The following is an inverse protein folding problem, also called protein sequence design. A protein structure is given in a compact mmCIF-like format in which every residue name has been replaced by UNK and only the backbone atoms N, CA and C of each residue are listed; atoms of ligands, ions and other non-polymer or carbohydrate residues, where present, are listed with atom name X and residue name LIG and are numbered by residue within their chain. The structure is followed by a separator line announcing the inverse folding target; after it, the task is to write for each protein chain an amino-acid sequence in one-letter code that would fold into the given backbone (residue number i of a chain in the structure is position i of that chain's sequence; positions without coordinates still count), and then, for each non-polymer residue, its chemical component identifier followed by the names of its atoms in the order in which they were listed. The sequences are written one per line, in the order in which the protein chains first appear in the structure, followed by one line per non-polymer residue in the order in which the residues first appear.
data_IF_535181590959
#
_entry.id   IF_535181590959
#
_cell.length_a   1.000
_cell.length_b   1.000
_cell.length_c   1.000
_cell.angle_alpha   90.00
_cell.angle_beta   90.00
_cell.angle_gamma   90.00
#
_symmetry.space_group_name_H-M   'P 1'
#
loop_
_entity.id
_entity.type
_entity.pdbx_description
1 polymer ?
#
# COMPACT_ATOMS: atom_id res chain seq x y z
N UNK A 1 -22.14 -10.81 7.57
CA UNK A 1 -21.96 -10.60 6.26
C UNK A 1 -20.75 -10.30 6.56
N UNK A 2 -19.71 -11.40 5.99
CA UNK A 2 -18.45 -11.31 5.68
C UNK A 2 -17.90 -10.10 4.73
N UNK A 3 -17.20 -8.86 5.17
CA UNK A 3 -16.65 -8.18 4.48
C UNK A 3 -15.84 -8.95 3.45
N UNK A 4 -15.50 -8.18 2.22
CA UNK A 4 -15.14 -9.02 0.90
C UNK A 4 -14.07 -8.50 1.29
N UNK A 5 -12.70 -9.29 0.94
CA UNK A 5 -11.54 -9.32 1.18
C UNK A 5 -10.74 -7.03 -0.09
N UNK A 6 -10.18 -6.69 0.25
CA UNK A 6 -9.31 -5.92 -0.29
C UNK A 6 -8.48 -6.29 -1.30
N UNK A 7 -8.83 -6.34 -3.00
CA UNK A 7 -7.68 -6.68 -3.96
C UNK A 7 -7.19 -4.85 -4.30
N UNK A 8 -6.15 -4.41 -3.94
CA UNK A 8 -5.10 -3.60 -3.93
C UNK A 8 -4.47 -3.86 -5.29
N UNK A 9 -4.42 -2.79 -6.51
CA UNK A 9 -3.21 -3.18 -7.46
C UNK A 9 -2.26 -1.97 -8.08
N UNK A 10 -0.98 -2.01 -8.36
CA UNK A 10 -0.20 -0.88 -8.08
C UNK A 10 -0.79 -0.59 -9.94
N UNK A 11 -0.71 1.16 -10.25
CA UNK A 11 -1.33 1.43 -11.26
C UNK A 11 -0.01 2.39 -11.56
N UNK A 12 0.41 2.81 -12.85
CA UNK A 12 1.38 4.00 -13.01
C UNK A 12 0.87 4.98 -13.93
N UNK A 13 -0.43 4.32 -14.26
CA UNK A 13 -1.13 5.55 -15.91
C UNK A 13 -2.77 5.30 -15.71
N UNK A 14 -3.26 6.15 -16.72
CA UNK A 14 -4.74 5.40 -16.79
C UNK A 14 -4.94 4.34 -17.07
N UNK A 15 -4.26 3.66 -18.54
CA UNK A 15 -4.52 2.33 -19.00
C UNK A 15 -4.34 0.99 -17.89
N UNK A 16 -3.52 1.45 -16.82
CA UNK A 16 -3.55 -0.04 -15.58
C UNK A 16 -4.27 0.39 -15.14
N UNK A 17 -4.86 1.87 -14.85
CA UNK A 17 -6.19 1.62 -13.77
C UNK A 17 -7.29 1.29 -14.51
N UNK A 18 -7.63 1.35 -15.44
CA UNK A 18 -8.76 1.19 -16.53
C UNK A 18 -8.78 -0.73 -16.33
N UNK A 19 -7.76 -0.99 -16.84
CA UNK A 19 -7.39 -2.69 -16.69
C UNK A 19 -7.36 -3.27 -15.22
N UNK A 20 -7.21 -2.65 -14.35
CA UNK A 20 -7.63 -3.08 -12.84
C UNK A 20 -8.27 -3.05 -13.01
N UNK A 21 -9.81 -1.77 -12.56
CA UNK A 21 -10.85 -1.56 -12.30
C UNK A 21 -11.54 -2.78 -13.12
N UNK A 22 -11.29 -2.77 -14.13
CA UNK A 22 -11.95 -4.14 -15.21
C UNK A 22 -12.32 -5.52 -14.95
N UNK A 23 -10.80 -6.13 -14.16
CA UNK A 23 -10.01 -7.26 -13.35
C UNK A 23 -10.87 -7.07 -12.11
N UNK A 24 -11.39 -5.83 -11.48
CA UNK A 24 -12.42 -6.47 -10.15
C UNK A 24 -11.34 -6.22 -9.15
N UNK A 25 -10.41 -4.88 -9.33
CA UNK A 25 -9.70 -4.55 -8.20
C UNK A 25 -10.26 -3.65 -6.82
N UNK A 26 -10.73 -3.25 -5.89
CA UNK A 26 -11.71 -2.97 -5.34
C UNK A 26 -10.88 -1.58 -4.81
N UNK A 27 -9.75 -1.42 -5.16
CA UNK A 27 -8.38 -0.08 -4.89
C UNK A 27 -7.25 -0.30 -5.73
N UNK A 28 -6.66 1.14 -5.56
CA UNK A 28 -5.33 1.38 -6.99
C UNK A 28 -4.60 1.75 -5.65
N UNK A 29 -3.31 1.50 -6.01
CA UNK A 29 -1.81 2.41 -5.90
C UNK A 29 -1.28 2.54 -6.65
N UNK A 30 -1.60 4.31 -6.59
CA UNK A 30 -1.12 5.17 -7.29
C UNK A 30 0.64 5.58 -7.43
N UNK A 31 1.56 5.23 -8.22
CA UNK A 31 3.00 5.36 -8.11
C UNK A 31 3.69 5.48 -9.42
N UNK A 32 4.62 6.11 -9.72
CA UNK A 32 5.97 5.94 -10.96
C UNK A 32 7.47 5.05 -9.96
N UNK A 33 8.03 5.50 -11.64
CA UNK A 33 9.11 4.61 -11.29
C UNK A 33 9.30 3.07 -10.45
N UNK A 34 8.79 2.15 -10.67
CA UNK A 34 9.16 0.82 -10.20
C UNK A 34 10.69 0.03 -10.09
N UNK A 35 11.75 0.83 -10.68
CA UNK A 35 13.07 0.52 -10.84
C UNK A 35 13.54 1.10 -9.16
N UNK A 36 12.50 1.78 -8.66
CA UNK A 36 12.71 2.63 -7.11
C UNK A 36 11.73 2.09 -6.34
N UNK A 37 11.21 1.11 -6.61
CA UNK A 37 9.92 0.43 -5.81
C UNK A 37 8.88 1.05 -5.94
N UNK A 38 8.52 2.71 -6.98
CA UNK A 38 7.51 3.10 -6.60
C UNK A 38 7.69 4.46 -6.19
N UNK A 39 8.02 5.98 -6.63
CA UNK A 39 7.60 6.90 -6.09
C UNK A 39 6.82 7.56 -6.24
N UNK A 40 6.23 8.95 -5.73
CA UNK A 40 4.94 9.71 -5.83
C UNK A 40 4.99 10.04 -7.19
N UNK A 41 3.93 9.81 -8.03
CA UNK A 41 3.25 9.95 -9.04
C UNK A 41 3.10 11.49 -9.45
N UNK A 42 3.09 12.09 -10.31
CA UNK A 42 2.84 13.58 -10.53
C UNK A 42 0.89 13.57 -10.59
N UNK A 43 1.48 15.11 -9.97
CA UNK A 43 -0.63 15.36 -9.77
C UNK A 43 -1.49 15.34 -11.27
N UNK A 44 -0.91 15.62 -12.43
CA UNK A 44 -1.40 15.29 -13.66
C UNK A 44 -1.69 13.51 -13.59
N UNK A 45 -1.19 12.60 -13.79
CA UNK A 45 -1.17 11.52 -13.29
C UNK A 45 -2.58 11.30 -12.21
N UNK A 46 -1.99 11.45 -11.29
CA UNK A 46 -3.50 11.11 -10.46
C UNK A 46 -5.00 12.23 -10.50
N UNK A 47 -4.98 12.84 -10.89
CA UNK A 47 -5.98 13.60 -11.92
C UNK A 47 -6.03 13.03 -13.54
N UNK A 48 -5.98 12.69 -13.69
CA UNK A 48 -6.23 11.94 -15.34
C UNK A 48 -6.97 10.46 -14.95
N UNK A 49 -6.07 9.44 -13.68
CA UNK A 49 -6.69 8.50 -13.00
C UNK A 49 -8.05 8.73 -12.69
N UNK A 50 -8.00 9.75 -11.69
CA UNK A 50 -9.24 9.63 -11.06
C UNK A 50 -10.86 10.64 -12.00
N UNK A 51 -10.53 10.86 -12.74
CA UNK A 51 -11.39 11.33 -14.06
C UNK A 51 -11.80 9.93 -14.40
N UNK A 52 -11.19 8.86 -14.71
CA UNK A 52 -11.49 7.72 -15.63
C UNK A 52 -12.01 6.25 -14.66
N UNK A 53 -11.61 6.26 -13.59
CA UNK A 53 -11.90 5.14 -12.63
C UNK A 53 -12.58 5.84 -11.30
N UNK A 54 -14.04 4.99 -10.99
CA UNK A 54 -14.63 4.85 -9.78
C UNK A 54 -14.12 4.32 -8.46
N UNK A 55 -12.96 3.27 -8.49
CA UNK A 55 -12.60 2.98 -7.52
C UNK A 55 -11.85 3.65 -6.04
N UNK A 56 -11.42 3.18 -5.42
CA UNK A 56 -10.34 4.03 -4.83
C UNK A 56 -9.10 4.05 -4.63
N UNK A 57 -8.10 5.68 -4.68
CA UNK A 57 -7.19 5.53 -4.72
C UNK A 57 -6.00 6.17 -3.74
N UNK A 58 -5.01 5.45 -3.49
CA UNK A 58 -4.41 5.52 -2.92
C UNK A 58 -2.95 6.02 -3.60
N UNK A 59 -2.34 7.09 -2.95
CA UNK A 59 -1.65 7.93 -3.97
C UNK A 59 -0.24 7.74 -3.01
N UNK A 60 0.60 7.64 -3.68
CA UNK A 60 2.32 7.42 -2.85
C UNK A 60 3.15 9.14 -2.47
N UNK A 61 3.54 9.25 -1.25
CA UNK A 61 4.42 10.05 -1.13
C UNK A 61 5.42 9.66 -0.80
N UNK A 62 6.33 8.98 -1.54
CA UNK A 62 8.08 8.85 -1.42
C UNK A 62 8.81 9.27 -2.07
N UNK A 63 9.68 10.33 -1.85
CA UNK A 63 10.47 11.22 -2.75
C UNK A 63 11.31 10.83 -3.29
N UNK A 64 12.37 9.15 -3.09
CA UNK A 64 13.24 9.11 -3.93
C UNK A 64 13.57 6.83 -3.29
N UNK A 65 14.32 6.64 -3.86
CA UNK A 65 14.59 5.04 -3.15
C UNK A 65 15.01 5.52 -2.01
N UNK A 66 15.09 4.15 -1.26
CA UNK A 66 14.91 3.94 0.41
C UNK A 66 13.47 4.48 1.17
N UNK A 67 13.75 4.80 2.36
CA UNK A 67 13.10 5.42 2.92
C UNK A 67 12.93 6.76 3.88
N UNK A 68 13.80 7.16 3.52
CA UNK A 68 14.41 8.51 4.32
C UNK A 68 13.46 9.57 3.66
N UNK A 69 12.87 10.26 4.41
CA UNK A 69 12.46 11.43 4.23
C UNK A 69 12.61 12.40 3.45
N UNK A 70 14.17 12.78 3.46
CA UNK A 70 14.76 13.59 2.82
C UNK A 70 13.81 15.01 3.34
N UNK A 71 14.01 15.87 2.17
CA UNK A 71 12.97 17.84 2.23
C UNK A 71 11.97 17.08 2.71
N UNK A 72 10.86 17.57 4.07
CA UNK A 72 10.28 17.31 4.77
C UNK A 72 9.22 18.59 4.36
N UNK A 73 9.38 19.48 4.31
CA UNK A 73 8.58 20.66 3.83
C UNK A 73 8.12 20.23 1.75
N UNK A 74 9.19 20.25 1.46
CA UNK A 74 8.45 19.53 -0.27
C UNK A 74 7.78 18.31 0.06
N UNK A 75 8.09 17.37 0.63
CA UNK A 75 6.82 16.11 0.84
C UNK A 75 5.20 17.09 1.26
N UNK A 76 5.29 18.03 2.05
CA UNK A 76 4.39 19.06 2.49
C UNK A 76 3.45 19.23 1.34
N UNK A 77 4.29 20.06 0.70
CA UNK A 77 4.16 20.81 -0.67
C UNK A 77 3.27 19.75 -1.68
N UNK A 78 4.22 18.65 -2.03
CA UNK A 78 3.80 17.76 -2.49
C UNK A 78 2.11 17.13 -2.39
N UNK A 79 2.13 17.01 -0.79
CA UNK A 79 1.07 16.09 -0.64
C UNK A 79 -0.21 16.70 -0.56
N UNK A 80 -0.03 18.61 -0.83
CA UNK A 80 -1.32 19.32 -1.43
C UNK A 80 -1.69 19.20 -2.45
N UNK A 81 -0.70 19.53 -3.47
CA UNK A 81 -0.56 19.16 -4.84
C UNK A 81 -0.97 18.02 -5.48
N UNK A 82 -1.20 16.95 -4.46
CA UNK A 82 -1.76 16.11 -4.87
C UNK A 82 -3.26 15.82 -4.10
N UNK A 83 -3.51 16.52 -2.91
CA UNK A 83 -5.06 16.89 -2.70
C UNK A 83 -5.83 17.79 -3.46
N UNK A 84 -4.93 18.80 -3.95
CA UNK A 84 -5.85 19.58 -5.22
C UNK A 84 -5.97 18.81 -6.40
N UNK A 85 -5.20 17.65 -7.36
CA UNK A 85 -5.69 17.01 -7.79
C UNK A 85 -6.68 15.69 -7.83
N UNK A 86 -7.11 15.58 -6.67
CA UNK A 86 -8.15 14.88 -6.09
C UNK A 86 -7.56 13.84 -5.13
N UNK A 87 -7.01 13.80 -5.47
CA UNK A 87 -5.73 13.06 -4.29
C UNK A 87 -6.73 12.59 -2.98
N UNK A 88 -7.36 11.28 -2.23
CA UNK A 88 -7.89 11.22 -0.91
C UNK A 88 -7.45 10.18 -0.34
N UNK A 89 -6.53 9.45 -0.23
CA UNK A 89 -6.40 8.50 0.00
C UNK A 89 -4.89 8.34 0.38
N UNK A 90 -3.75 7.72 0.82
CA UNK A 90 -2.28 8.49 0.66
C UNK A 90 -1.71 6.91 1.18
N UNK A 91 0.01 6.73 0.53
CA UNK A 91 0.69 5.54 1.08
C UNK A 91 2.00 6.40 1.51
N UNK A 92 2.63 6.59 2.03
CA UNK A 92 3.60 7.08 2.97
C UNK A 92 4.88 6.17 4.06
N UNK A 93 5.51 6.45 4.29
CA UNK A 93 5.92 5.14 5.67
C UNK A 93 7.80 6.07 5.06
N UNK A 94 8.54 6.99 6.66
CA UNK A 94 9.35 7.34 6.65
C UNK A 94 10.43 6.56 7.77
N UNK A 95 12.13 6.19 7.48
CA UNK A 95 12.78 5.61 8.58
C UNK A 95 14.12 6.28 8.41
N UNK A 96 14.54 6.79 9.96
CA UNK A 96 15.90 7.01 9.84
C UNK A 96 16.75 5.99 9.64
N UNK A 97 18.20 6.25 9.63
CA UNK A 97 19.20 5.82 9.41
C UNK A 97 19.52 4.43 10.49
N UNK A 98 18.41 4.78 11.02
CA UNK A 98 18.61 3.41 12.34
C UNK A 98 17.74 2.38 11.81
N UNK A 99 16.87 2.58 11.18
CA UNK A 99 15.51 2.08 11.00
C UNK A 99 14.14 2.16 11.78
N UNK A 100 14.21 3.49 12.36
CA UNK A 100 13.27 4.34 13.41
C UNK A 100 12.37 5.13 12.63
N UNK A 101 11.06 4.53 12.86
CA UNK A 101 10.43 5.54 11.85
C UNK A 101 10.45 7.09 12.59
N UNK A 102 10.34 7.79 11.38
CA UNK A 102 10.54 9.37 11.32
C UNK A 102 9.42 9.73 11.68
N UNK A 103 9.19 9.83 13.09
CA UNK A 103 7.95 10.25 13.46
C UNK A 103 7.51 11.80 12.88
N UNK A 104 8.05 12.98 13.03
CA UNK A 104 8.50 14.08 12.92
C UNK A 104 7.97 14.22 11.73
N UNK A 105 8.45 13.24 10.70
CA UNK A 105 8.84 13.26 9.23
C UNK A 105 6.86 13.49 8.80
N UNK A 106 6.62 12.20 9.48
CA UNK A 106 5.31 11.55 9.43
C UNK A 106 4.19 12.27 10.16
N UNK A 107 4.46 12.82 11.11
CA UNK A 107 3.77 14.18 11.57
C UNK A 107 3.11 14.84 10.94
N UNK A 108 3.94 15.80 10.58
CA UNK A 108 4.38 16.66 9.58
C UNK A 108 3.63 16.52 8.09
N UNK A 109 4.02 15.35 7.38
CA UNK A 109 3.18 15.39 6.13
C UNK A 109 1.93 15.00 6.75
N UNK A 110 1.10 13.52 7.38
CA UNK A 110 -0.07 13.75 7.97
C UNK A 110 -1.23 14.91 8.35
N UNK A 111 -0.35 16.09 8.91
CA UNK A 111 -0.57 16.87 8.93
C UNK A 111 -1.52 17.80 7.91
N UNK A 112 -1.06 17.77 6.74
CA UNK A 112 -1.17 18.01 5.47
C UNK A 112 -2.60 16.95 4.66
N UNK A 113 -2.23 15.85 5.22
CA UNK A 113 -3.58 14.94 4.81
C UNK A 113 -5.23 15.31 5.74
N UNK A 114 -5.22 16.64 6.67
CA UNK A 114 -6.51 16.52 6.86
C UNK A 114 -7.32 15.33 7.28
N UNK A 115 -7.12 14.28 7.90
CA UNK A 115 -7.73 13.38 8.24
C UNK A 115 -8.01 12.33 7.47
N UNK A 116 -7.48 12.45 6.30
CA UNK A 116 -7.55 11.35 4.88
C UNK A 116 -6.86 9.98 5.35
N UNK A 117 -7.52 8.98 4.87
CA UNK A 117 -7.14 7.77 5.70
C UNK A 117 -5.95 7.57 4.33
N UNK A 118 -4.75 6.44 5.00
CA UNK A 118 -3.06 6.24 4.52
C UNK A 118 -3.03 4.95 5.01
N UNK A 119 -2.17 4.63 3.82
CA UNK A 119 -1.24 3.41 4.31
C UNK A 119 -0.21 3.37 4.61
N UNK A 120 0.67 3.24 5.89
CA UNK A 120 2.55 3.15 6.14
C UNK A 120 2.87 1.83 5.50
N UNK A 121 3.33 1.99 4.33
CA UNK A 121 4.23 1.32 3.45
C UNK A 121 5.12 0.51 3.57
N UNK A 122 5.47 -0.43 2.74
CA UNK A 122 6.34 -1.41 3.37
C UNK A 122 7.77 -1.28 4.07
N UNK A 123 8.38 0.36 4.31
CA UNK A 123 9.06 0.77 4.86
C UNK A 123 9.12 0.19 6.37
N UNK A 124 7.56 -0.83 7.12
CA UNK A 124 7.68 -1.51 8.07
C UNK A 124 8.78 -2.88 8.13
N UNK A 125 8.81 -3.54 6.79
CA UNK A 125 9.31 -4.33 6.51
C UNK A 125 11.01 -3.95 6.70
N UNK A 126 11.80 -3.25 7.07
CA UNK A 126 13.21 -2.58 7.12
C UNK A 126 13.41 -1.97 8.28
N UNK A 127 11.39 -1.60 9.03
CA UNK A 127 12.23 -1.32 10.51
C UNK A 127 12.80 -1.99 11.68
N UNK A 128 14.08 -1.50 12.15
CA UNK A 128 14.26 -2.26 13.46
C UNK A 128 13.95 -3.04 14.14
N UNK A 129 12.53 -2.25 14.47
CA UNK A 129 11.71 -3.38 15.62
C UNK A 129 10.08 -2.91 15.17
N UNK A 130 9.45 -4.11 14.61
CA UNK A 130 8.20 -3.30 13.87
C UNK A 130 6.94 -2.89 14.86
N UNK A 131 7.21 -4.21 16.33
CA UNK A 131 6.32 -3.74 17.51
C UNK A 131 6.71 -2.65 18.11
N UNK A 132 7.82 -1.74 18.27
CA UNK A 132 8.04 -0.99 18.50
C UNK A 132 7.44 0.87 17.30
N UNK A 133 7.62 0.21 16.19
CA UNK A 133 7.13 1.42 14.81
C UNK A 133 5.77 1.34 15.25
N UNK A 134 4.98 0.24 15.44
CA UNK A 134 3.12 0.03 15.72
C UNK A 134 3.09 1.01 16.98
N UNK A 135 3.74 0.45 17.93
CA UNK A 135 3.29 1.54 19.08
C UNK A 135 3.65 3.05 19.21
N UNK A 136 4.70 3.55 18.21
CA UNK A 136 5.29 5.04 18.17
C UNK A 136 3.63 5.26 16.82
N UNK A 137 3.17 4.54 16.08
CA UNK A 137 1.66 4.93 15.14
C UNK A 137 0.60 4.79 15.69
N UNK A 138 0.79 4.64 16.79
CA UNK A 138 -0.06 4.62 17.42
C UNK A 138 -1.59 5.63 17.51
N UNK A 139 -2.90 5.62 16.92
CA UNK A 139 -3.67 6.72 17.29
C UNK A 139 -2.94 7.59 16.29
N UNK A 140 -2.21 7.22 15.31
CA UNK A 140 -1.88 8.52 14.10
C UNK A 140 -3.42 8.77 13.46
N UNK A 141 -4.06 9.87 13.29
CA UNK A 141 -4.70 9.98 12.72
C UNK A 141 -4.57 9.47 11.37
N UNK A 142 -5.65 9.23 10.67
CA UNK A 142 -5.94 8.57 9.19
C UNK A 142 -5.18 6.91 8.69
N UNK A 143 -4.29 6.69 9.90
CA UNK A 143 -3.56 5.32 9.57
C UNK A 143 -4.42 4.29 9.60
N UNK A 144 -5.22 3.61 8.67
CA UNK A 144 -5.94 2.49 8.82
C UNK A 144 -5.59 1.46 8.37
N UNK A 145 -4.23 1.33 7.52
CA UNK A 145 -3.32 -0.01 7.11
C UNK A 145 -2.07 0.24 6.69
N UNK A 146 -1.49 -1.02 7.28
CA UNK A 146 -0.34 -1.62 6.84
C UNK A 146 -0.12 -2.75 5.25
N UNK A 147 0.99 -1.81 4.60
CA UNK A 147 0.81 -2.54 3.63
C UNK A 147 2.61 -3.15 3.88
N UNK A 148 2.27 -4.95 4.29
CA UNK A 148 3.68 -5.05 4.21
C UNK A 148 4.09 -6.41 3.78
N UNK A 149 4.94 -7.28 3.61
CA UNK A 149 5.75 -8.21 3.30
C UNK A 149 5.94 -9.30 4.43
N UNK A 150 5.85 -8.76 5.73
CA UNK A 150 6.48 -9.55 6.76
C UNK A 150 7.71 -9.57 6.76
N UNK A 151 8.43 -9.20 5.76
CA UNK A 151 9.72 -9.11 6.03
C UNK A 151 10.42 -8.32 4.84
N UNK A 152 12.09 -8.51 5.14
CA UNK A 152 12.54 -7.44 3.21
C UNK A 152 12.26 -8.17 2.40
N UNK A 153 12.79 -8.87 2.58
CA UNK A 153 13.19 -10.34 1.23
C UNK A 153 11.64 -10.61 0.47
N UNK A 154 10.52 -10.73 1.57
CA UNK A 154 9.35 -10.33 0.71
C UNK A 154 8.39 -11.35 1.22
N UNK A 155 7.17 -11.80 1.14
CA UNK A 155 6.17 -12.64 1.74
C UNK A 155 6.43 -14.22 1.94
N UNK A 156 7.42 -15.17 0.68
CA UNK A 156 8.15 -16.32 1.47
C UNK A 156 9.04 -16.10 2.40
N UNK A 157 9.70 -14.99 2.79
CA UNK A 157 10.17 -15.06 4.09
C UNK A 157 9.22 -14.74 5.42
N UNK A 158 8.26 -13.58 4.78
CA UNK A 158 7.66 -13.46 6.14
C UNK A 158 6.51 -13.77 6.46
N UNK A 159 5.85 -15.10 5.65
CA UNK A 159 4.70 -15.42 6.10
C UNK A 159 4.47 -15.58 7.33
N UNK A 160 5.36 -16.28 8.29
CA UNK A 160 5.52 -16.72 9.73
C UNK A 160 5.02 -15.25 11.04
N UNK A 161 5.43 -14.57 10.33
CA UNK A 161 5.39 -12.58 11.20
C UNK A 161 4.32 -12.47 10.45
N UNK A 162 3.88 -12.42 8.97
CA UNK A 162 2.10 -11.91 8.84
C UNK A 162 0.93 -12.77 9.50
N UNK A 163 1.23 -14.16 9.41
CA UNK A 163 0.27 -15.11 10.82
C UNK A 163 0.53 -14.30 11.87
N UNK A 164 1.65 -14.59 12.48
CA UNK A 164 1.34 -13.83 14.08
C UNK A 164 0.69 -12.73 13.77
N UNK A 165 1.16 -11.62 12.87
CA UNK A 165 0.43 -10.21 13.21
C UNK A 165 -0.97 -10.46 12.91
N UNK A 166 -1.48 -11.09 11.95
CA UNK A 166 -2.90 -11.49 11.96
C UNK A 166 -4.08 -11.73 13.11
N UNK A 167 -2.87 -12.97 13.98
CA UNK A 167 -3.80 -12.99 14.95
C UNK A 167 -3.34 -12.61 15.95
N UNK A 168 -2.67 -11.21 16.06
CA UNK A 168 -3.39 -9.87 16.60
C UNK A 168 -4.21 -8.96 16.41
N UNK A 169 -4.93 -9.36 15.52
CA UNK A 169 -5.73 -8.26 14.65
C UNK A 169 -6.93 -7.83 16.16
N UNK A 170 -6.91 -6.16 16.25
CA UNK A 170 -7.57 -5.80 17.52
C UNK A 170 -7.17 -5.60 18.42
N UNK A 171 -5.48 -6.04 19.23
CA UNK A 171 -4.57 -5.56 19.76
C UNK A 171 -4.12 -4.02 19.43
N UNK A 172 -3.90 -3.11 20.71
CA UNK A 172 -3.16 -2.32 20.40
C UNK A 172 -2.38 -2.22 19.90
N UNK A 173 -2.06 -1.03 18.55
CA UNK A 173 -1.36 -1.03 17.43
C UNK A 173 -1.45 -1.98 16.35
N UNK A 174 -2.08 -2.87 16.14
CA UNK A 174 -2.93 -3.80 15.21
C UNK A 174 -4.59 -3.99 14.67
N UNK A 175 -4.89 -2.91 14.99
CA UNK A 175 -6.25 -1.96 15.06
C UNK A 175 -6.48 -2.19 13.15
N UNK A 176 -5.40 -1.23 12.79
CA UNK A 176 -5.36 -1.01 11.34
C UNK A 176 -5.06 -2.45 10.87
N UNK A 177 -5.98 -2.36 8.80
CA UNK A 177 -5.86 -3.65 8.57
C UNK A 177 -4.53 -3.90 7.86
N UNK A 178 -4.03 -5.14 7.85
CA UNK A 178 -2.73 -5.91 7.21
C UNK A 178 -3.51 -5.85 6.22
N UNK A 179 -2.47 -5.48 5.31
CA UNK A 179 -2.26 -5.71 3.70
C UNK A 179 -0.98 -5.97 3.54
N UNK A 180 -1.28 -7.58 2.59
CA UNK A 180 -0.25 -8.23 2.31
C UNK A 180 0.19 -7.57 0.79
N UNK A 181 1.74 -7.72 0.48
CA UNK A 181 2.01 -7.34 -0.33
C UNK A 181 3.66 -7.43 -0.33
N UNK A 182 4.57 -7.75 -1.74
CA UNK A 182 5.73 -7.73 -1.97
C UNK A 182 6.35 -8.97 -2.21
N UNK A 183 6.33 -9.53 -3.51
CA UNK A 183 6.21 -11.29 -3.64
C UNK A 183 5.27 -11.88 -3.02
N UNK A 184 3.56 -11.36 -3.19
CA UNK A 184 2.78 -12.12 -3.03
C UNK A 184 2.42 -13.14 -3.87
N UNK A 185 2.02 -14.52 -3.69
CA UNK A 185 1.68 -15.08 -4.98
C UNK A 185 0.46 -16.06 -4.29
N UNK A 186 -0.27 -16.42 -5.54
CA UNK A 186 -1.41 -17.33 -4.96
C UNK A 186 -1.56 -18.58 -4.48
N UNK A 187 -0.45 -19.05 -4.12
CA UNK A 187 -0.65 -20.03 -3.22
C UNK A 187 -0.53 -19.96 -1.72
N UNK A 188 -0.02 -18.12 -1.33
CA UNK A 188 0.00 -17.70 -0.05
C UNK A 188 -1.63 -17.48 0.20
N UNK A 189 -2.70 -17.33 -0.69
CA UNK A 189 -3.58 -16.38 -0.37
C UNK A 189 -4.38 -17.56 0.24
N UNK A 190 -4.70 -18.85 0.40
CA UNK A 190 -5.33 -19.45 1.06
C UNK A 190 -5.26 -19.08 3.03
N UNK A 191 -3.95 -19.48 3.00
CA UNK A 191 -3.49 -19.79 4.83
C UNK A 191 -3.44 -18.22 4.99
N UNK A 192 -3.12 -17.23 4.52
CA UNK A 192 -3.47 -15.57 4.64
C UNK A 192 -5.36 -15.52 5.22
N UNK A 193 -5.92 -15.90 4.30
CA UNK A 193 -7.49 -15.90 4.16
C UNK A 193 -7.83 -16.46 5.96
N UNK A 194 -7.26 -17.82 6.10
CA UNK A 194 -7.30 -18.53 7.09
C UNK A 194 -7.40 -17.45 8.49
N UNK A 195 -6.10 -17.26 8.10
CA UNK A 195 -5.35 -16.22 9.64
C UNK A 195 -6.20 -15.10 9.51
N UNK A 196 -7.08 -14.84 9.08
CA UNK A 196 -8.24 -13.48 8.66
C UNK A 196 -7.85 -12.83 8.03
N UNK A 197 -6.24 -12.61 7.25
CA UNK A 197 -6.21 -11.42 6.29
C UNK A 197 -7.10 -10.88 5.50
N UNK A 198 -7.63 -9.76 5.42
CA UNK A 198 -9.01 -9.07 4.44
C UNK A 198 -8.18 -8.07 3.68
N UNK A 199 -6.46 -8.14 3.12
CA UNK A 199 -5.92 -7.13 2.45
C UNK A 199 -5.14 -7.72 1.84
N UNK A 200 -5.33 -7.59 0.19
CA UNK A 200 -3.78 -8.22 -0.75
C UNK A 200 -3.71 -7.11 -1.73
N UNK A 201 -2.37 -7.20 -1.72
CA UNK A 201 -1.58 -6.04 -2.71
C UNK A 201 -0.85 -6.62 -3.82
N UNK A 202 -1.11 -6.71 -5.21
CA UNK A 202 -0.51 -6.86 -6.12
C UNK A 202 -0.03 -5.90 -6.79
N UNK A 203 1.65 -6.08 -7.02
CA UNK A 203 2.09 -5.07 -8.63
C UNK A 203 2.25 -6.29 -10.05
N UNK A 204 3.50 -6.70 -9.89
CA UNK A 204 4.25 -7.35 -10.86
C UNK A 204 3.17 -8.93 -11.33
N UNK A 205 2.58 -9.60 -10.29
CA UNK A 205 1.81 -10.26 -10.70
C UNK A 205 0.02 -9.65 -11.29
N UNK A 206 0.05 -8.72 -11.50
CA UNK A 206 -1.03 -8.14 -11.81
C UNK A 206 -0.32 -7.54 -13.89
N UNK A 207 0.55 -7.88 -14.16
CA UNK A 207 1.64 -7.48 -15.00
C UNK A 207 2.39 -8.78 -15.87
N UNK A 208 1.76 -10.17 -16.14
CA UNK A 208 2.24 -11.48 -16.54
C UNK A 208 3.69 -11.20 -17.53
N UNK A 209 3.86 -10.18 -17.82
CA UNK A 209 4.73 -9.49 -19.30
C UNK A 209 6.05 -8.95 -18.68
N UNK A 210 6.34 -8.34 -17.08
CA UNK A 210 6.89 -7.79 -16.94
C UNK A 210 6.21 -6.02 -16.57
N UNK A 211 7.01 -5.39 -16.06
CA UNK A 211 6.04 -3.79 -15.44
C UNK A 211 6.43 -3.03 -16.86
N UNK A 212 7.31 -3.22 -18.16
CA UNK A 212 7.11 -2.48 -19.24
C UNK A 212 5.86 -2.50 -20.00
N UNK A 213 4.83 -3.75 -19.67
CA UNK A 213 3.71 -3.97 -20.01
C UNK A 213 2.87 -3.27 -18.88
N UNK A 214 1.30 -3.17 -19.37
CA UNK A 214 0.49 -2.61 -18.92
C UNK A 214 -0.39 -3.11 -18.26
N UNK A 215 -1.16 -3.43 -16.85
CA UNK A 215 -1.71 -4.13 -16.26
C UNK A 215 -2.60 -5.17 -16.94
N UNK A 216 -2.48 -6.34 -16.81
CA UNK A 216 -3.70 -7.20 -17.36
C UNK A 216 -5.18 -7.76 -16.59
N UNK A 217 -6.15 -6.75 -17.41
CA UNK A 217 -7.39 -7.43 -16.45
C UNK A 217 -8.01 -8.94 -16.16
N UNK A 218 -6.97 -9.66 -17.04
CA UNK A 218 -7.62 -11.27 -16.67
C UNK A 218 -6.56 -11.69 -15.44
N UNK A 219 -5.46 -11.33 -15.39
CA UNK A 219 -4.89 -11.72 -14.28
C UNK A 219 -5.26 -11.04 -12.95
N UNK A 220 -5.63 -9.57 -13.33
CA UNK A 220 -6.44 -9.06 -11.88
C UNK A 220 -7.71 -10.19 -11.39
N UNK A 221 -8.50 -10.22 -12.55
CA UNK A 221 -9.72 -11.15 -12.55
C UNK A 221 -9.44 -12.52 -11.71
N UNK A 222 -7.90 -13.24 -11.98
CA UNK A 222 -7.71 -14.12 -11.45
C UNK A 222 -7.40 -14.33 -10.08
N UNK A 223 -6.73 -13.58 -9.55
CA UNK A 223 -6.99 -12.55 -8.64
C UNK A 223 -7.70 -12.56 -7.62
N UNK A 224 -8.88 -11.43 -8.24
CA UNK A 224 -9.40 -11.54 -7.40
C UNK A 224 -10.62 -13.13 -7.46
N UNK A 225 -11.11 -13.99 -8.71
CA UNK A 225 -11.53 -15.06 -7.89
C UNK A 225 -10.70 -16.17 -7.00
N UNK A 226 -9.32 -15.99 -6.83
CA UNK A 226 -8.92 -16.69 -6.14
C UNK A 226 -8.79 -16.13 -4.34
N UNK A 227 -8.95 -14.73 -4.49
CA UNK A 227 -9.19 -13.57 -3.06
C UNK A 227 -10.63 -14.28 -2.90
N UNK A 228 -11.89 -14.19 -3.00
CA UNK A 228 -12.95 -14.31 -3.19
C UNK A 228 -13.27 -15.72 -3.03
N UNK A 229 -12.83 -16.65 -3.98
CA UNK A 229 -13.09 -18.09 -3.85
C UNK A 229 -12.66 -19.27 -2.40
N UNK A 230 -11.29 -18.85 -2.11
CA UNK A 230 -11.24 -19.49 -0.62
C UNK A 230 -11.66 -19.25 0.95
N UNK A 231 -13.11 -18.77 0.76
CA UNK A 231 -13.86 -18.90 1.91
C UNK A 231 -15.18 -20.15 1.65
#
# INVERSE_FOLDING_TARGET
MSKRAVLEVIALGVEDAVAAQAGGADRLELVTDMAADGLTPSAATVAAIRRTVDISLRVMIRPADGFAAGDVERLVRVAGELREAGASEFVLGFLDADGVVDLAAVERVVGMLDGCPWTFHRAIDRAADRDALRKQMDGMPGLDTYLTAGAAGGVDDGLPVLLAEAGRAGEPGYEQRLLVGGGLRLEHVPVLLEAGVDGFHIGGAARPQGWDEPVSAEAVAGWRTAVDGAR
#
